data_IF_475949505887
#
_entry.id   IF_475949505887
#
_cell.length_a   1.000
_cell.length_b   1.000
_cell.length_c   1.000
_cell.angle_alpha   90.00
_cell.angle_beta   90.00
_cell.angle_gamma   90.00
#
_symmetry.space_group_name_H-M   'P 1'
#
loop_
_entity.id
_entity.type
_entity.pdbx_description
1 polymer ?
#
# COMPACT_ATOMS: atom_id res chain seq x y z
N UNK A 1 -10.49 -53.05 1.63
CA UNK A 1 -11.48 -51.66 0.88
C UNK A 1 -11.99 -50.47 1.47
N UNK A 2 -11.31 -50.24 2.57
CA UNK A 2 -11.64 -48.95 3.60
C UNK A 2 -10.19 -48.40 3.90
N UNK A 3 -9.67 -48.54 2.83
CA UNK A 3 -8.17 -47.33 3.29
C UNK A 3 -8.23 -46.33 2.23
N UNK A 4 -9.46 -46.18 1.42
CA UNK A 4 -8.60 -45.53 0.06
C UNK A 4 -10.02 -44.42 0.52
N UNK A 5 -11.01 -44.42 1.28
CA UNK A 5 -11.67 -43.36 1.74
C UNK A 5 -11.67 -42.53 2.72
N UNK A 6 -10.31 -42.90 3.62
CA UNK A 6 -9.86 -42.42 5.23
C UNK A 6 -9.12 -41.08 3.76
N UNK A 7 -7.82 -41.04 3.14
CA UNK A 7 -7.03 -40.57 2.74
C UNK A 7 -7.70 -39.31 1.76
N UNK A 8 -8.70 -39.09 1.40
CA UNK A 8 -9.34 -37.80 0.51
C UNK A 8 -10.13 -37.08 1.65
N UNK A 9 -10.43 -37.36 2.63
CA UNK A 9 -11.19 -36.73 3.91
C UNK A 9 -10.30 -35.71 4.34
N UNK A 10 -9.18 -36.43 4.99
CA UNK A 10 -7.65 -35.58 5.79
C UNK A 10 -6.97 -34.41 4.64
N UNK A 11 -7.50 -34.87 3.40
CA UNK A 11 -6.84 -34.00 2.42
C UNK A 11 -7.26 -32.62 1.65
N UNK A 12 -9.11 -32.68 2.17
CA UNK A 12 -10.09 -31.64 2.08
C UNK A 12 -9.87 -30.92 3.26
N UNK A 13 -9.74 -31.68 4.84
CA UNK A 13 -10.02 -30.59 5.92
C UNK A 13 -8.48 -30.01 5.89
N UNK A 14 -7.60 -30.04 5.30
CA UNK A 14 -6.66 -29.16 5.21
C UNK A 14 -6.55 -28.36 4.40
N UNK A 15 -7.44 -28.29 3.46
CA UNK A 15 -7.15 -27.50 2.22
C UNK A 15 -8.32 -26.06 3.14
N UNK A 16 -9.39 -26.89 3.67
CA UNK A 16 -10.43 -26.06 4.05
C UNK A 16 -9.28 -25.19 5.26
N UNK A 17 -8.84 -25.51 6.07
CA UNK A 17 -7.95 -24.69 7.02
C UNK A 17 -6.69 -23.94 6.77
N UNK A 18 -6.43 -24.03 5.39
CA UNK A 18 -5.41 -23.10 5.18
C UNK A 18 -6.54 -22.02 5.01
N UNK A 19 -7.38 -21.99 3.79
CA UNK A 19 -8.04 -20.88 3.33
C UNK A 19 -8.66 -19.88 4.46
N UNK A 20 -9.38 -20.84 5.37
CA UNK A 20 -9.33 -19.81 6.97
C UNK A 20 -9.00 -19.34 7.40
N UNK A 21 -7.33 -19.38 8.05
CA UNK A 21 -6.48 -19.09 8.72
C UNK A 21 -6.10 -18.13 7.74
N UNK A 22 -6.18 -17.43 6.70
CA UNK A 22 -5.53 -16.37 5.34
C UNK A 22 -6.51 -15.43 6.08
N UNK A 23 -7.58 -14.47 6.48
CA UNK A 23 -8.33 -13.70 6.68
C UNK A 23 -7.08 -12.62 7.62
N UNK A 24 -5.96 -12.51 6.90
CA UNK A 24 -5.61 -11.59 7.27
C UNK A 24 -6.29 -10.04 6.82
N UNK A 25 -6.95 -9.31 7.81
CA UNK A 25 -7.13 -7.85 6.79
C UNK A 25 -6.39 -7.54 6.07
N UNK A 26 -6.65 -6.87 5.11
CA UNK A 26 -6.09 -6.16 4.27
C UNK A 26 -5.42 -4.75 4.40
N UNK A 27 -4.22 -4.13 4.36
CA UNK A 27 -3.66 -2.95 5.03
C UNK A 27 -4.36 -2.13 3.97
N UNK A 28 -5.15 -0.54 4.74
CA UNK A 28 -5.64 0.54 3.91
C UNK A 28 -4.18 1.46 4.21
N UNK A 29 -4.18 2.06 3.06
CA UNK A 29 -3.06 3.39 2.86
C UNK A 29 -3.83 4.46 2.29
N UNK A 30 -4.12 5.85 2.51
CA UNK A 30 -4.47 6.86 2.15
C UNK A 30 -3.09 7.10 0.99
N UNK A 31 -3.73 7.17 -0.71
CA UNK A 31 -2.99 7.77 -1.18
C UNK A 31 -3.49 9.65 -1.47
N UNK A 32 -2.86 10.15 -2.43
CA UNK A 32 -2.33 11.12 -2.72
C UNK A 32 -3.48 11.01 -4.26
N UNK A 33 -3.73 11.60 -5.07
CA UNK A 33 -4.71 11.85 -6.39
C UNK A 33 -3.14 11.52 -7.35
N UNK A 34 -2.03 12.45 -6.90
CA UNK A 34 -0.88 12.78 -7.84
C UNK A 34 0.07 11.21 -7.93
N UNK A 35 -0.74 10.46 -7.32
CA UNK A 35 0.09 8.63 -7.47
C UNK A 35 -0.78 8.17 -8.47
N UNK A 36 -0.35 7.52 -9.66
CA UNK A 36 -0.96 6.80 -10.43
C UNK A 36 -1.08 5.50 -10.47
N UNK A 37 -2.81 4.93 -10.57
CA UNK A 37 -3.21 3.59 -11.06
C UNK A 37 -2.08 2.55 -10.81
N UNK A 38 -0.71 2.90 -12.03
CA UNK A 38 -0.09 1.88 -12.28
C UNK A 38 0.80 1.26 -11.70
N UNK A 39 1.35 2.89 -10.59
CA UNK A 39 2.58 2.86 -10.14
C UNK A 39 1.94 1.70 -8.41
N UNK A 40 0.43 2.34 -8.15
CA UNK A 40 -0.13 1.90 -7.05
C UNK A 40 -0.14 0.13 -6.86
N UNK A 41 -0.69 0.00 -8.31
CA UNK A 41 -0.80 -1.56 -8.50
C UNK A 41 0.97 -2.51 -8.31
N UNK A 42 1.97 -2.03 -8.58
CA UNK A 42 3.38 -2.34 -8.59
C UNK A 42 3.71 -2.45 -7.28
N UNK A 43 3.24 -1.60 -6.63
CA UNK A 43 3.18 -1.33 -4.94
C UNK A 43 2.48 -2.36 -4.49
N UNK A 44 1.15 -2.87 -4.57
CA UNK A 44 0.56 -3.61 -4.22
C UNK A 44 0.87 -5.39 -4.91
N UNK A 45 1.71 -5.25 -5.83
CA UNK A 45 2.11 -6.53 -6.02
C UNK A 45 3.16 -7.07 -5.57
N UNK A 46 4.05 -6.11 -5.53
CA UNK A 46 4.86 -6.06 -4.51
C UNK A 46 5.14 -6.37 -2.87
N UNK A 47 3.70 -5.62 -2.65
CA UNK A 47 4.22 -5.99 -0.92
C UNK A 47 3.07 -7.17 -1.07
N UNK A 48 2.20 -8.03 -1.70
CA UNK A 48 1.68 -9.08 -1.48
C UNK A 48 2.84 -9.82 -1.30
N UNK A 49 3.43 -9.94 -2.29
CA UNK A 49 4.67 -10.85 -2.81
C UNK A 49 5.50 -11.29 -1.51
N UNK A 50 6.36 -9.73 -0.75
CA UNK A 50 6.97 -9.92 0.00
C UNK A 50 6.60 -10.33 1.36
N UNK A 51 5.35 -9.50 1.48
CA UNK A 51 4.38 -9.92 2.53
C UNK A 51 3.47 -10.43 3.33
N UNK A 52 3.09 -11.52 2.00
CA UNK A 52 1.69 -12.42 2.11
C UNK A 52 0.54 -11.54 2.67
N UNK A 53 0.46 -10.37 2.49
CA UNK A 53 -0.99 -9.26 2.97
C UNK A 53 -1.08 -8.26 1.69
N UNK A 54 -2.24 -8.22 1.72
CA UNK A 54 -3.29 -7.54 0.15
C UNK A 54 -2.37 -6.03 1.26
N UNK A 55 -2.42 -4.95 0.22
CA UNK A 55 -2.60 -3.70 0.58
C UNK A 55 -3.72 -2.92 -0.41
N UNK A 56 -4.33 -2.34 0.18
CA UNK A 56 -4.94 -1.58 -0.44
C UNK A 56 -5.31 -0.22 -0.60
N UNK A 57 -4.93 0.97 -1.77
CA UNK A 57 -5.01 2.06 -1.50
C UNK A 57 -5.93 2.61 -1.83
N UNK A 58 -6.14 3.57 -0.85
CA UNK A 58 -8.02 4.59 -1.27
C UNK A 58 -7.34 6.19 -1.66
N UNK A 59 -8.00 7.02 -2.52
CA UNK A 59 -7.83 7.87 -2.73
C UNK A 59 -8.87 8.82 -2.09
N UNK A 60 -8.92 9.47 -1.77
CA UNK A 60 -10.11 10.53 -0.78
C UNK A 60 -9.61 12.08 -1.15
N UNK A 61 -11.08 12.34 -1.78
CA UNK A 61 -11.26 13.85 -1.99
C UNK A 61 -11.27 14.65 -1.30
N UNK A 62 -11.54 14.72 -0.17
CA UNK A 62 -11.84 15.59 1.10
C UNK A 62 -10.28 15.82 1.77
N UNK A 63 -10.17 16.69 2.51
CA UNK A 63 -9.00 16.83 2.96
C UNK A 63 -9.35 17.43 4.89
N UNK A 64 -10.51 17.24 5.02
CA UNK A 64 -10.62 17.24 6.10
C UNK A 64 -11.40 15.99 6.83
N UNK A 65 -11.04 14.75 7.48
CA UNK A 65 -11.29 13.89 7.70
C UNK A 65 -11.34 13.58 9.16
N UNK A 66 -12.51 13.41 9.96
CA UNK A 66 -12.90 12.93 11.18
C UNK A 66 -12.24 11.81 11.95
N UNK A 67 -12.08 11.65 13.02
CA UNK A 67 -10.92 10.73 13.61
C UNK A 67 -11.47 9.44 13.19
N UNK A 68 -12.73 9.06 12.98
CA UNK A 68 -13.51 7.64 12.92
C UNK A 68 -12.84 7.26 11.58
N UNK A 69 -13.03 7.85 10.68
CA UNK A 69 -12.50 7.96 8.87
C UNK A 69 -10.64 8.17 8.89
N UNK A 70 -10.03 8.65 9.43
CA UNK A 70 -8.35 8.42 9.62
C UNK A 70 -8.13 7.10 10.51
N UNK A 71 -8.96 7.00 11.44
CA UNK A 71 -8.68 5.53 12.33
C UNK A 71 -9.37 3.99 11.27
N UNK A 72 -9.70 4.52 9.95
CA UNK A 72 -9.95 3.69 9.07
C UNK A 72 -8.95 2.80 8.30
N UNK A 73 -7.44 3.96 7.98
CA UNK A 73 -6.96 4.11 7.50
C UNK A 73 -5.50 3.31 8.69
N UNK A 74 -4.70 2.61 7.79
CA UNK A 74 -3.23 2.13 8.73
C UNK A 74 -2.37 3.00 8.58
N UNK A 75 -1.72 3.52 6.92
CA UNK A 75 -0.80 4.07 6.88
C UNK A 75 -1.63 5.43 5.95
N UNK A 76 -0.60 6.29 5.58
CA UNK A 76 -0.84 7.51 4.53
C UNK A 76 0.49 6.95 3.90
N UNK A 77 0.27 7.85 2.46
CA UNK A 77 1.55 7.66 1.46
C UNK A 77 0.71 8.88 0.67
N UNK A 78 1.03 10.30 1.19
CA UNK A 78 0.65 11.35 0.88
C UNK A 78 2.03 12.76 0.40
N UNK A 79 1.35 13.56 -0.90
CA UNK A 79 2.30 14.96 -0.75
C UNK A 79 2.07 15.18 0.25
N UNK A 80 3.85 15.94 1.14
CA UNK A 80 3.76 16.74 2.22
C UNK A 80 2.86 17.75 2.57
N UNK A 81 1.99 18.29 1.43
CA UNK A 81 1.39 19.92 1.97
C UNK A 81 -0.31 18.85 2.36
N UNK A 82 -0.46 17.91 1.70
CA UNK A 82 -1.77 16.83 1.92
C UNK A 82 -1.77 16.61 3.41
N UNK A 83 -0.25 15.86 3.99
CA UNK A 83 -0.33 15.20 4.89
C UNK A 83 -0.07 16.47 6.20
N UNK A 84 0.29 17.44 5.70
CA UNK A 84 0.32 18.57 7.22
C UNK A 84 -1.32 19.29 7.75
N UNK A 85 -1.91 18.42 6.33
CA UNK A 85 -3.44 18.93 7.23
C UNK A 85 -4.28 17.59 8.03
N UNK A 86 -3.23 16.77 8.53
CA UNK A 86 -3.99 15.67 9.07
C UNK A 86 -3.32 16.28 10.42
N UNK A 87 -4.02 15.92 11.75
CA UNK A 87 -3.25 16.24 13.01
C UNK A 87 -2.22 16.00 13.22
N UNK A 88 -1.47 16.62 13.60
CA UNK A 88 0.12 15.66 13.98
C UNK A 88 -0.07 14.50 15.19
N UNK A 89 -1.31 14.53 16.07
CA UNK A 89 -1.34 13.70 16.80
C UNK A 89 -1.48 12.40 16.83
N UNK A 90 -2.62 11.87 15.26
CA UNK A 90 -2.78 11.49 14.53
C UNK A 90 -1.92 10.35 14.07
N UNK A 91 -0.88 10.83 13.73
CA UNK A 91 0.67 10.24 12.75
C UNK A 91 1.40 9.72 13.80
N UNK A 92 2.05 8.53 13.29
CA UNK A 92 3.08 7.97 14.03
C UNK A 92 4.54 8.15 13.22
N UNK A 93 5.49 8.67 13.32
CA UNK A 93 6.83 8.58 12.48
C UNK A 93 6.52 9.46 10.91
N UNK A 94 7.16 9.87 10.35
CA UNK A 94 6.76 10.86 9.35
C UNK A 94 8.39 10.47 8.57
N UNK A 95 8.32 9.53 7.09
CA UNK A 95 9.68 9.18 6.47
C UNK A 95 9.27 10.15 5.36
N UNK A 96 10.48 10.70 4.41
CA UNK A 96 10.56 10.94 3.14
C UNK A 96 10.49 9.73 2.48
N UNK A 97 9.75 9.44 1.29
CA UNK A 97 10.14 8.38 0.61
C UNK A 97 10.93 8.88 -0.50
N UNK A 98 10.08 10.02 -1.67
CA UNK A 98 10.70 10.19 -2.61
C UNK A 98 10.18 11.58 -3.44
N UNK A 99 10.66 12.13 -4.27
CA UNK A 99 10.07 13.32 -4.93
C UNK A 99 10.11 13.01 -6.13
N UNK A 100 8.59 13.42 -6.75
CA UNK A 100 8.27 13.11 -8.37
C UNK A 100 9.11 14.15 -9.02
N UNK A 101 9.90 13.55 -10.01
CA UNK A 101 10.55 14.11 -11.12
C UNK A 101 9.78 15.74 -11.94
N UNK A 102 8.71 14.98 -12.11
CA UNK A 102 7.74 15.81 -12.53
C UNK A 102 6.92 17.04 -12.26
N UNK A 103 6.50 17.13 -11.04
CA UNK A 103 5.78 18.17 -10.40
C UNK A 103 6.82 18.30 -8.79
N UNK A 104 7.70 18.08 -8.79
CA UNK A 104 9.14 18.32 -7.72
C UNK A 104 7.86 17.72 -6.39
N UNK A 105 7.05 17.25 -6.34
CA UNK A 105 6.12 17.16 -5.41
C UNK A 105 7.07 16.01 -4.47
N UNK A 106 7.25 16.43 -3.04
CA UNK A 106 7.66 15.50 -1.80
C UNK A 106 7.15 14.28 -1.77
N UNK A 107 6.76 12.78 -1.40
CA UNK A 107 6.06 12.58 -1.05
C UNK A 107 6.60 11.51 0.16
N UNK A 108 5.64 11.94 1.43
CA UNK A 108 5.91 11.57 2.79
C UNK A 108 4.82 9.88 3.42
N UNK A 109 5.60 9.10 4.04
CA UNK A 109 4.67 8.42 4.19
C UNK A 109 4.49 8.46 6.08
N UNK A 110 3.32 8.07 6.61
CA UNK A 110 3.07 7.47 7.93
C UNK A 110 2.45 7.07 8.00
N UNK A 111 2.32 6.14 9.74
CA UNK A 111 1.69 4.68 10.42
C UNK A 111 0.60 6.23 11.09
N UNK A 112 -0.44 5.31 10.98
CA UNK A 112 -1.63 5.84 11.85
C UNK A 112 -0.89 5.82 13.42
N UNK A 113 -1.10 6.47 14.33
CA UNK A 113 -0.71 6.42 15.71
C UNK A 113 -1.93 5.80 16.35
N UNK A 114 -1.52 4.37 16.91
CA UNK A 114 -2.55 3.06 17.50
C UNK A 114 -3.23 3.79 18.22
N UNK A 115 -2.85 4.46 19.65
CA UNK A 115 -2.47 5.18 20.46
C UNK A 115 -4.20 6.04 20.19
N UNK A 116 -3.83 6.99 19.46
CA UNK A 116 -4.77 7.81 18.89
C UNK A 116 -6.30 7.45 18.17
N UNK A 117 -6.01 6.18 17.87
CA UNK A 117 -7.21 4.99 17.41
C UNK A 117 -7.76 4.01 18.63
N UNK A 118 -6.73 4.19 19.57
CA UNK A 118 -7.33 3.46 20.50
C UNK A 118 -7.05 1.83 20.28
N UNK A 119 -6.00 1.30 19.55
CA UNK A 119 -5.98 0.37 18.95
C UNK A 119 -4.62 -0.33 19.81
N UNK A 120 -4.69 -1.64 20.14
CA UNK A 120 -3.83 -2.59 20.96
C UNK A 120 -2.61 -2.58 20.16
N UNK A 121 -1.48 -3.36 21.12
CA UNK A 121 -0.10 -3.38 20.75
C UNK A 121 0.27 -4.24 19.28
N UNK A 122 -0.47 -5.47 19.37
CA UNK A 122 -0.17 -6.45 18.39
C UNK A 122 -0.72 -5.49 17.05
N UNK A 123 -1.39 -4.48 16.91
CA UNK A 123 -1.98 -3.52 15.87
C UNK A 123 -0.85 -2.98 15.11
N UNK A 124 0.07 -2.29 16.14
CA UNK A 124 1.61 -1.38 16.27
C UNK A 124 2.76 -2.30 15.09
N UNK A 125 2.70 -3.63 15.80
CA UNK A 125 3.98 -4.50 15.60
C UNK A 125 3.21 -4.77 13.77
N UNK A 126 2.04 -4.55 13.46
CA UNK A 126 1.79 -4.87 12.09
C UNK A 126 2.19 -3.29 11.35
N UNK A 127 2.08 -2.48 12.04
CA UNK A 127 2.31 -0.92 11.13
C UNK A 127 3.48 -0.70 10.97
N UNK A 128 4.26 -1.27 12.22
CA UNK A 128 6.39 -1.36 11.91
C UNK A 128 6.55 -2.01 10.93
N UNK A 129 6.03 -3.05 10.75
CA UNK A 129 6.41 -3.64 9.36
C UNK A 129 5.75 -3.48 8.30
N UNK A 130 5.14 -2.68 8.25
CA UNK A 130 4.34 -2.42 7.02
C UNK A 130 5.46 -0.68 6.82
N UNK A 131 6.12 -0.14 8.01
CA UNK A 131 6.64 1.26 7.76
C UNK A 131 8.02 0.72 7.01
N UNK A 132 8.47 -0.55 7.58
CA UNK A 132 9.99 -0.86 7.03
C UNK A 132 10.05 -1.09 5.70
N UNK A 133 8.74 -1.96 5.44
CA UNK A 133 8.48 -2.32 3.89
C UNK A 133 8.64 -0.91 2.66
N UNK A 134 7.70 0.48 3.62
CA UNK A 134 7.42 1.23 2.65
C UNK A 134 8.81 2.22 2.52
N UNK A 135 9.74 2.09 3.34
CA UNK A 135 10.57 3.38 3.39
C UNK A 135 12.11 2.51 2.66
N UNK A 136 12.04 0.90 2.90
CA UNK A 136 12.88 0.52 2.43
C UNK A 136 12.43 0.35 0.33
N UNK A 137 11.43 -0.05 -0.05
CA UNK A 137 10.97 -1.14 -0.97
C UNK A 137 10.21 0.54 -2.37
N UNK A 138 9.74 1.49 -1.59
CA UNK A 138 9.29 2.38 -2.14
C UNK A 138 9.68 3.18 -2.98
N UNK A 139 10.55 3.69 -2.52
CA UNK A 139 12.01 4.90 -3.40
C UNK A 139 12.35 4.00 -4.17
N UNK A 140 12.99 2.52 -4.22
CA UNK A 140 13.36 2.06 -5.14
C UNK A 140 12.32 1.48 -6.75
N UNK A 141 11.43 1.42 -6.16
CA UNK A 141 10.22 1.38 -7.14
C UNK A 141 9.25 2.43 -7.54
N UNK A 142 9.39 3.55 -6.99
CA UNK A 142 9.49 4.84 -7.51
C UNK A 142 10.30 5.22 -8.60
N UNK A 143 11.54 5.14 -8.64
CA UNK A 143 12.29 5.28 -9.42
C UNK A 143 12.74 4.62 -10.40
N UNK A 144 12.44 2.47 -10.58
CA UNK A 144 12.55 2.13 -11.50
C UNK A 144 11.32 1.90 -11.89
N UNK A 145 9.99 2.11 -11.87
CA UNK A 145 8.93 2.32 -12.32
C UNK A 145 8.59 3.86 -13.39
N UNK A 146 9.27 5.35 -13.00
CA UNK A 146 9.71 6.09 -13.53
C UNK A 146 10.27 6.15 -14.61
N UNK A 147 11.21 5.19 -14.51
CA UNK A 147 12.51 4.66 -16.21
C UNK A 147 11.11 4.12 -17.15
N UNK A 148 10.37 3.00 -16.74
CA UNK A 148 9.48 2.00 -17.73
C UNK A 148 8.46 2.98 -18.21
N UNK A 149 7.72 4.04 -17.22
CA UNK A 149 6.58 4.56 -17.88
C UNK A 149 7.28 5.96 -18.95
N UNK A 150 8.32 6.23 -18.73
CA UNK A 150 8.85 7.35 -19.96
C UNK A 150 9.11 6.94 -21.14
N UNK A 151 9.74 5.35 -21.20
CA UNK A 151 10.02 5.06 -22.09
C UNK A 151 9.17 4.36 -22.68
N UNK A 152 7.57 3.66 -22.16
CA UNK A 152 6.59 3.74 -23.33
C UNK A 152 6.04 4.72 -23.26
N UNK A 153 6.05 6.20 -22.83
CA UNK A 153 5.09 7.20 -22.99
C UNK A 153 5.80 7.50 -24.12
N UNK A 154 7.50 7.42 -24.19
CA UNK A 154 8.38 8.36 -25.73
C UNK A 154 8.11 7.12 -26.75
N UNK A 155 7.40 6.03 -26.50
CA UNK A 155 7.43 4.83 -27.62
C UNK A 155 5.85 5.18 -28.27
N UNK A 156 5.18 6.03 -27.53
CA UNK A 156 3.46 5.57 -27.85
C UNK A 156 3.62 7.02 -28.39
N UNK A 157 4.54 8.38 -28.05
CA UNK A 157 4.31 8.97 -28.84
C UNK A 157 5.63 9.61 -30.44
N UNK A 158 5.84 8.22 -30.30
CA UNK A 158 6.97 8.27 -31.96
C UNK A 158 5.84 7.17 -32.71
N UNK A 159 4.85 6.67 -31.77
CA UNK A 159 4.02 5.65 -32.77
C UNK A 159 3.32 7.20 -33.22
N UNK A 160 2.46 7.57 -32.70
CA UNK A 160 1.94 8.54 -33.21
C UNK A 160 2.19 9.73 -34.22
N UNK A 161 3.40 9.95 -33.98
CA UNK A 161 4.22 10.69 -35.25
C UNK A 161 4.28 10.30 -36.33
N UNK A 162 4.29 8.78 -36.52
CA UNK A 162 4.37 7.94 -38.12
C UNK A 162 3.73 7.74 -38.52
N UNK A 163 2.22 8.03 -37.71
CA UNK A 163 0.90 7.62 -38.72
C UNK A 163 0.05 8.69 -39.37
N UNK A 164 1.00 9.67 -39.27
CA UNK A 164 0.41 11.44 -39.53
C UNK A 164 1.37 11.71 -41.01
#
# INVERSE_FOLDING_TARGET
>A
MSVFQTSLCVGLLFFGGVLLGDSSKALKVRVDKGLTPPFLNVLSLAFKQDMKTDLIFVVTKSNKLSKKVLCDFDAFLLSEAVMSGIPAKALFHKEFLFQSKENKTLYVFSLINSQYCSKGGNYRYKLERLERWFVQKVPELAESHRVDYKSQYDKTQTKIKNER
#
